data_IF_138722178325
#
_entry.id   IF_138722178325
#
_cell.length_a   1.000
_cell.length_b   1.000
_cell.length_c   1.000
_cell.angle_alpha   90.00
_cell.angle_beta   90.00
_cell.angle_gamma   90.00
#
_symmetry.space_group_name_H-M   'P 1'
#
loop_
_entity.id
_entity.type
_entity.pdbx_description
1 polymer ?
#
# COMPACT_ATOMS: atom_id res chain seq x y z
N UNK A 1 -0.45 -11.60 -12.60
CA UNK A 1 -0.44 -11.01 -11.99
C UNK A 1 -2.54 -10.69 -11.67
N UNK A 2 -2.89 -11.10 -10.71
CA UNK A 2 -4.13 -10.79 -10.22
C UNK A 2 -4.41 -9.61 -9.10
N UNK A 3 -5.43 -8.15 -9.79
CA UNK A 3 -6.22 -7.62 -8.67
C UNK A 3 -7.34 -7.71 -8.52
N UNK A 4 -7.52 -7.68 -6.93
CA UNK A 4 -9.18 -7.81 -6.72
C UNK A 4 -9.62 -6.13 -5.74
N UNK A 5 -10.71 -5.55 -5.75
CA UNK A 5 -11.11 -4.61 -4.70
C UNK A 5 -12.42 -4.51 -4.76
N UNK A 6 -13.18 -4.23 -3.61
CA UNK A 6 -14.54 -4.27 -3.13
C UNK A 6 -14.77 -3.29 -1.67
N UNK A 7 -15.45 -2.52 -2.20
CA UNK A 7 -16.09 -1.48 -1.21
C UNK A 7 -17.57 -1.98 -0.84
N UNK A 8 -17.50 -2.36 0.64
CA UNK A 8 -18.80 -2.51 1.15
C UNK A 8 -19.71 -1.20 2.27
N UNK A 9 -21.10 -1.27 2.08
CA UNK A 9 -21.17 -0.38 2.88
C UNK A 9 -21.96 -1.11 3.97
N UNK A 10 -21.55 -0.65 5.22
CA UNK A 10 -21.37 -1.51 6.27
C UNK A 10 -22.95 -0.46 7.22
N UNK A 11 -22.53 0.19 6.91
CA UNK A 11 -23.81 1.62 7.67
C UNK A 11 -24.29 2.75 6.83
N UNK A 12 -24.89 3.61 7.38
CA UNK A 12 -24.84 4.95 6.85
C UNK A 12 -23.56 5.50 7.04
N UNK A 13 -23.21 6.37 6.11
CA UNK A 13 -21.61 7.15 6.57
C UNK A 13 -20.24 6.04 6.43
N UNK A 14 -20.26 4.83 6.63
CA UNK A 14 -19.27 4.12 7.11
C UNK A 14 -19.45 2.73 5.88
N UNK A 15 -18.34 2.63 5.12
CA UNK A 15 -17.57 2.06 4.12
C UNK A 15 -16.58 0.76 4.83
N UNK A 16 -16.42 -0.22 4.32
CA UNK A 16 -15.35 -1.30 4.21
C UNK A 16 -14.50 -1.36 3.06
N UNK A 17 -13.64 -1.08 2.66
CA UNK A 17 -12.76 -1.59 1.38
C UNK A 17 -11.76 -2.25 1.76
N UNK A 18 -11.87 -2.77 0.69
CA UNK A 18 -10.88 -4.33 1.01
C UNK A 18 -10.17 -4.56 -0.67
N UNK A 19 -9.12 -4.33 -0.70
CA UNK A 19 -8.49 -3.97 -2.08
C UNK A 19 -6.84 -5.36 -1.82
N UNK A 20 -6.63 -5.76 -2.90
CA UNK A 20 -4.96 -6.39 -3.05
C UNK A 20 -4.72 -7.28 -4.44
N UNK A 21 -3.77 -7.74 -4.45
CA UNK A 21 -3.06 -8.01 -5.36
C UNK A 21 -2.25 -9.06 -5.15
N UNK A 22 -2.00 -10.39 -6.34
CA UNK A 22 -1.02 -11.35 -6.36
C UNK A 22 0.26 -11.24 -7.66
N UNK A 23 0.98 -11.35 -7.64
CA UNK A 23 1.77 -11.57 -8.61
C UNK A 23 2.83 -13.23 -8.82
N UNK A 24 2.52 -13.86 -9.61
CA UNK A 24 3.28 -15.28 -9.38
C UNK A 24 4.17 -14.76 -10.81
N UNK A 25 5.42 -14.95 -10.98
CA UNK A 25 6.04 -15.35 -12.16
C UNK A 25 6.62 -16.79 -13.18
N UNK A 26 7.24 -16.81 -13.99
CA UNK A 26 7.41 -18.07 -14.35
C UNK A 26 8.91 -17.86 -14.10
N UNK A 27 9.51 -17.13 -14.25
CA UNK A 27 11.49 -16.96 -14.43
C UNK A 27 11.64 -15.34 -13.49
N UNK A 28 12.92 -15.41 -13.28
CA UNK A 28 13.48 -14.27 -12.86
C UNK A 28 12.71 -12.86 -13.07
N UNK A 29 12.22 -12.12 -12.80
CA UNK A 29 12.16 -10.47 -13.67
C UNK A 29 12.66 -9.61 -13.37
N UNK A 30 12.68 -8.63 -14.36
CA UNK A 30 13.32 -7.48 -14.35
C UNK A 30 12.92 -6.74 -13.62
N UNK A 31 13.63 -5.64 -12.84
CA UNK A 31 12.76 -4.54 -11.80
C UNK A 31 12.18 -3.88 -12.63
N UNK A 32 11.55 -3.81 -13.21
CA UNK A 32 10.62 -2.92 -13.97
C UNK A 32 9.21 -3.89 -13.77
N UNK A 33 9.17 -5.07 -13.42
CA UNK A 33 8.41 -6.50 -13.88
C UNK A 33 7.86 -6.80 -12.29
N UNK A 34 8.85 -6.15 -11.45
CA UNK A 34 8.50 -6.72 -10.26
C UNK A 34 7.35 -6.08 -9.27
N UNK A 35 6.84 -6.89 -8.92
CA UNK A 35 5.58 -6.13 -7.68
C UNK A 35 6.30 -5.20 -6.57
N UNK A 36 5.87 -4.09 -6.42
CA UNK A 36 6.87 -3.08 -5.16
C UNK A 36 5.60 -3.50 -4.47
N UNK A 37 6.21 -3.79 -3.24
CA UNK A 37 5.14 -3.93 -2.01
C UNK A 37 5.33 -2.67 -0.78
N UNK A 38 6.26 -1.35 -1.27
CA UNK A 38 6.40 -0.77 -0.25
C UNK A 38 5.71 0.57 -1.00
N UNK A 39 5.21 1.79 -0.43
CA UNK A 39 4.60 3.15 -0.96
C UNK A 39 2.88 3.40 -1.03
N UNK A 40 2.80 4.37 -1.56
CA UNK A 40 1.42 5.18 -1.16
C UNK A 40 0.09 4.33 -1.74
N UNK A 41 0.13 3.09 -2.52
CA UNK A 41 -0.30 2.62 -3.49
C UNK A 41 -0.15 0.38 -2.82
N UNK A 42 0.61 0.55 -2.16
CA UNK A 42 1.02 -1.16 -1.46
C UNK A 42 0.65 -0.53 0.12
N UNK A 43 2.28 -0.99 0.58
CA UNK A 43 1.87 -1.19 2.23
C UNK A 43 3.00 0.54 2.46
N UNK A 44 1.93 1.22 3.14
CA UNK A 44 2.18 3.10 3.26
C UNK A 44 2.81 3.17 3.92
N UNK A 45 3.22 2.41 4.82
CA UNK A 45 4.36 2.95 6.27
C UNK A 45 5.81 2.53 5.63
N UNK A 46 5.83 2.19 4.38
CA UNK A 46 7.47 1.88 3.99
C UNK A 46 7.85 2.52 2.35
N UNK A 47 8.71 3.13 2.29
CA UNK A 47 9.27 3.74 0.86
C UNK A 47 9.04 2.69 -0.50
N UNK A 48 8.80 3.67 -1.27
CA UNK A 48 8.30 3.25 -2.80
C UNK A 48 9.95 2.05 -3.08
N UNK A 49 9.31 1.18 -3.52
CA UNK A 49 10.52 -0.09 -3.76
C UNK A 49 11.14 -0.25 -2.61
N UNK A 50 10.71 -0.44 -1.60
CA UNK A 50 11.43 -1.05 -0.33
C UNK A 50 11.58 -2.90 -0.31
N UNK A 51 10.49 -3.18 -1.11
CA UNK A 51 10.85 -4.67 -1.88
C UNK A 51 10.42 -4.51 -3.09
N UNK A 52 11.04 -5.13 -3.71
CA UNK A 52 10.25 -5.78 -5.29
C UNK A 52 10.96 -7.31 -5.33
N UNK A 53 9.43 -7.52 -5.62
CA UNK A 53 9.25 -8.98 -5.81
C UNK A 53 9.22 -9.57 -7.26
N UNK A 54 9.61 -11.05 -7.14
CA UNK A 54 9.39 -11.93 -8.27
C UNK A 54 7.62 -12.30 -8.18
N UNK A 55 7.71 -12.90 -6.97
CA UNK A 55 6.43 -13.20 -6.68
C UNK A 55 6.18 -13.04 -5.68
N UNK A 56 4.78 -12.69 -5.09
CA UNK A 56 3.67 -12.30 -3.80
C UNK A 56 2.50 -11.33 -3.67
N UNK A 57 2.34 -10.96 -2.68
CA UNK A 57 1.22 -10.34 -2.43
C UNK A 57 1.03 -9.12 -1.87
N UNK A 58 -0.40 -8.28 -1.90
CA UNK A 58 -0.72 -7.39 -1.13
C UNK A 58 -1.89 -7.24 -0.58
N UNK A 59 -2.69 -6.50 0.37
CA UNK A 59 -3.52 -6.69 0.75
C UNK A 59 -4.14 -4.86 1.59
N UNK A 60 -4.80 -4.58 1.38
CA UNK A 60 -5.54 -3.62 1.96
C UNK A 60 -6.45 -3.53 2.69
N UNK A 61 -7.15 -3.11 4.24
CA UNK A 61 -8.19 -3.23 4.24
C UNK A 61 -8.62 -1.50 4.86
N UNK A 62 -9.50 -1.07 4.86
CA UNK A 62 -9.87 0.33 5.39
C UNK A 62 -11.10 0.91 5.26
N UNK A 63 -11.52 1.45 6.83
CA UNK A 63 -12.63 1.82 7.10
C UNK A 63 -12.38 3.20 7.02
N UNK A 64 -13.67 2.98 6.12
CA UNK A 64 -13.74 4.86 5.64
C UNK A 64 -15.55 5.39 6.31
N UNK A 65 -15.05 6.34 7.07
CA UNK A 65 -16.05 7.13 7.70
C UNK A 65 -16.77 8.64 6.76
N UNK A 66 -17.83 8.77 6.04
CA UNK A 66 -18.15 10.14 5.41
C UNK A 66 -18.08 11.09 6.45
N UNK A 67 -17.79 12.23 6.74
CA UNK A 67 -17.64 13.08 7.55
C UNK A 67 -19.08 14.45 6.73
N UNK A 68 -18.65 14.58 5.77
CA UNK A 68 -19.87 15.28 4.39
C UNK A 68 -19.56 13.97 2.97
N UNK A 69 -20.49 14.58 2.18
CA UNK A 69 -20.27 14.31 0.26
C UNK A 69 -18.89 14.16 0.01
N UNK A 70 -18.37 15.27 0.59
CA UNK A 70 -17.11 15.59 0.29
C UNK A 70 -15.74 15.13 0.69
N UNK A 71 -16.11 14.71 1.87
CA UNK A 71 -14.80 14.68 3.16
C UNK A 71 -15.05 13.49 3.86
N UNK A 72 -14.13 12.50 3.88
CA UNK A 72 -14.01 11.59 4.36
C UNK A 72 -12.47 10.95 5.21
N UNK A 73 -12.95 10.48 6.62
CA UNK A 73 -11.74 10.01 7.10
C UNK A 73 -11.59 8.66 6.73
N UNK A 74 -10.42 7.67 6.99
CA UNK A 74 -10.08 6.44 6.95
C UNK A 74 -9.26 6.35 7.56
N UNK A 75 -9.23 4.90 8.26
CA UNK A 75 -8.29 3.83 9.11
C UNK A 75 -8.11 2.50 8.45
N UNK A 76 -6.57 2.36 7.90
CA UNK A 76 -6.39 1.63 7.08
C UNK A 76 -5.20 0.35 7.71
N UNK A 77 -5.50 -0.42 7.15
CA UNK A 77 -4.35 -1.50 7.58
C UNK A 77 -4.13 -2.59 6.67
N UNK A 78 -2.66 -2.58 5.99
CA UNK A 78 -1.48 -3.06 4.84
C UNK A 78 -0.72 -4.10 5.31
N UNK A 79 -0.68 -5.19 4.29
CA UNK A 79 0.00 -6.35 4.88
C UNK A 79 0.31 -7.11 3.05
N UNK A 80 2.01 -7.04 3.38
CA UNK A 80 2.37 -7.61 1.93
C UNK A 80 3.71 -8.79 2.07
N UNK A 81 3.70 -9.54 1.35
CA UNK A 81 4.63 -10.99 1.69
C UNK A 81 5.35 -10.78 -0.18
N UNK A 82 6.44 -10.68 -0.44
CA UNK A 82 7.26 -10.92 -1.51
C UNK A 82 8.10 -12.14 -1.63
N UNK A 83 8.33 -12.63 -2.46
CA UNK A 83 10.16 -13.17 -2.74
C UNK A 83 10.72 -12.38 -3.77
N UNK A 84 12.07 -12.00 -3.43
CA UNK A 84 13.13 -11.23 -3.92
C UNK A 84 13.07 -12.12 -5.75
N UNK A 85 13.11 -13.21 -5.55
CA UNK A 85 13.40 -14.22 -6.78
C UNK A 85 12.36 -15.36 -6.63
N UNK A 86 11.83 -15.55 -8.28
CA UNK A 86 11.31 -16.70 -8.44
C UNK A 86 12.04 -17.79 -8.33
N UNK A 87 13.34 -17.77 -9.24
CA UNK A 87 14.50 -19.20 -8.80
C UNK A 87 16.09 -18.52 -8.02
N UNK A 88 15.70 -18.32 -6.39
CA UNK A 88 17.16 -18.06 -6.12
C UNK A 88 17.83 -18.94 -6.18
N UNK A 89 19.08 -18.00 -6.32
CA UNK A 89 20.52 -18.72 -6.64
C UNK A 89 21.09 -19.29 -5.01
N UNK A 90 21.75 -20.21 -5.11
CA UNK A 90 22.46 -20.47 -3.50
C UNK A 90 23.28 -19.39 -2.88
N UNK A 91 23.65 -18.40 -3.82
CA UNK A 91 24.09 -17.41 -2.40
C UNK A 91 22.98 -16.78 -1.79
N UNK A 92 22.02 -16.22 -2.37
CA UNK A 92 21.02 -15.83 -2.15
C UNK A 92 20.62 -16.05 -0.63
N UNK A 93 21.09 -14.74 0.52
CA UNK A 93 20.78 -15.50 2.19
C UNK A 93 19.36 -14.72 2.09
N UNK A 94 18.81 -13.75 1.58
CA UNK A 94 17.30 -13.35 2.16
C UNK A 94 16.26 -13.61 0.70
N UNK A 95 15.73 -14.37 0.94
CA UNK A 95 14.78 -14.60 -0.31
C UNK A 95 13.74 -13.63 -0.14
N UNK A 96 12.91 -13.55 0.96
CA UNK A 96 11.42 -13.12 1.44
C UNK A 96 11.51 -12.00 2.33
N UNK A 97 10.55 -11.47 2.22
CA UNK A 97 10.35 -10.44 3.51
C UNK A 97 8.57 -9.90 3.71
N UNK A 98 8.31 -9.73 4.24
CA UNK A 98 6.78 -9.95 4.90
C UNK A 98 6.85 -8.20 5.40
N UNK A 99 6.05 -7.12 4.95
CA UNK A 99 5.84 -5.86 5.62
C UNK A 99 4.50 -5.75 6.00
N UNK A 100 4.31 -5.01 7.00
CA UNK A 100 3.09 -4.66 7.62
C UNK A 100 2.68 -2.95 7.84
N UNK A 101 1.82 -2.47 8.00
CA UNK A 101 1.69 -1.21 8.39
C UNK A 101 0.25 -1.00 8.74
N UNK A 102 -0.24 0.21 9.28
CA UNK A 102 -1.11 0.66 9.65
C UNK A 102 -1.15 2.00 9.50
N UNK A 103 -2.50 2.65 9.73
CA UNK A 103 -2.52 3.99 9.67
C UNK A 103 -3.34 4.79 9.67
N UNK A 104 -3.73 5.85 9.48
CA UNK A 104 -4.84 7.33 9.16
C UNK A 104 -4.83 8.15 8.16
N UNK A 105 -6.19 8.08 7.49
CA UNK A 105 -6.23 9.77 6.70
C UNK A 105 -7.19 10.32 6.48
N UNK A 106 -7.11 11.09 5.79
CA UNK A 106 -8.22 12.01 5.29
C UNK A 106 -8.30 12.17 3.69
N UNK A 107 -9.35 12.12 3.29
CA UNK A 107 -9.56 12.38 1.87
C UNK A 107 -10.81 13.19 1.58
N UNK A 108 -10.38 14.14 1.00
CA UNK A 108 -11.34 15.73 0.44
C UNK A 108 -11.24 15.63 -1.18
N UNK A 109 -12.31 15.31 -1.36
CA UNK A 109 -12.45 15.68 -3.18
C UNK A 109 -13.94 16.31 -3.33
N UNK A 110 -13.41 17.56 -3.89
CA UNK A 110 -14.69 18.35 -4.84
C UNK A 110 -14.93 17.73 -6.36
N UNK A 111 -15.99 17.35 -6.54
CA UNK A 111 -16.01 16.71 -8.00
C UNK A 111 -15.79 18.07 -8.87
N UNK A 112 -14.76 17.94 -10.30
CA UNK A 112 -14.55 18.55 -10.91
C UNK A 112 -13.77 19.77 -10.77
N UNK A 113 -12.91 19.67 -9.56
CA UNK A 113 -12.35 21.23 -8.99
C UNK A 113 -10.79 20.55 -8.52
N UNK A 114 -10.93 19.85 -7.04
CA UNK A 114 -9.51 19.19 -6.58
C UNK A 114 -10.21 18.59 -5.91
N UNK A 115 -9.01 17.07 -5.46
CA UNK A 115 -9.07 16.01 -4.66
C UNK A 115 -7.58 15.93 -3.92
N UNK A 116 -7.66 16.06 -2.79
CA UNK A 116 -6.81 16.35 -1.33
C UNK A 116 -6.93 14.61 -0.53
N UNK A 117 -5.97 13.84 -0.91
CA UNK A 117 -5.50 12.79 0.15
C UNK A 117 -4.36 13.36 0.80
N UNK A 118 -4.25 12.75 2.33
CA UNK A 118 -3.39 12.77 3.63
C UNK A 118 -3.83 11.36 3.96
N UNK A 119 -2.23 10.57 4.33
CA UNK A 119 -2.41 9.43 5.36
C UNK A 119 -1.04 9.61 6.18
N UNK A 120 -1.17 9.26 7.26
CA UNK A 120 -0.30 9.00 7.97
C UNK A 120 -0.22 7.22 8.44
N UNK A 121 1.05 6.66 7.97
CA UNK A 121 1.71 5.37 8.18
C UNK A 121 2.51 5.12 9.49
N UNK A 122 1.87 3.89 10.22
CA UNK A 122 3.23 3.49 11.19
C UNK A 122 3.63 2.12 10.26
N UNK A 123 4.59 1.45 10.36
CA UNK A 123 4.99 0.30 10.78
C UNK A 123 4.74 -0.55 11.79
N UNK A 124 4.21 -1.80 11.51
CA UNK A 124 3.97 -2.59 12.21
C UNK A 124 5.13 -4.06 12.49
N UNK A 125 5.86 -4.06 11.42
CA UNK A 125 6.75 -4.85 11.41
C UNK A 125 8.32 -4.90 10.79
N UNK A 126 9.05 -4.55 11.41
CA UNK A 126 10.52 -4.54 10.90
C UNK A 126 11.18 -2.81 10.72
N UNK A 127 12.24 -2.95 10.32
CA UNK A 127 12.92 -1.32 10.03
C UNK A 127 12.64 -1.32 8.88
N UNK A 128 12.77 0.06 8.03
CA UNK A 128 12.88 0.04 6.85
C UNK A 128 14.73 0.05 6.39
N UNK A 129 14.75 -0.83 5.34
CA UNK A 129 15.79 -0.99 4.76
C UNK A 129 16.41 0.13 3.32
N UNK A 130 15.32 0.74 3.04
CA UNK A 130 15.96 1.29 1.92
C UNK A 130 15.68 3.31 2.24
N UNK A 131 15.13 3.60 3.56
CA UNK A 131 15.28 4.77 3.79
C UNK A 131 16.53 4.97 4.61
N UNK A 132 17.13 5.99 4.26
CA UNK A 132 18.46 6.40 4.95
C UNK A 132 18.45 7.28 6.69
N UNK A 133 17.06 7.22 6.68
CA UNK A 133 16.79 7.21 8.36
C UNK A 133 15.49 6.37 8.58
N UNK A 134 14.97 6.36 9.54
CA UNK A 134 14.02 5.22 10.13
C UNK A 134 12.43 6.38 10.05
N UNK A 135 12.37 6.52 9.28
CA UNK A 135 10.93 7.88 9.08
C UNK A 135 9.47 6.79 9.44
N UNK A 136 9.36 6.56 10.26
CA UNK A 136 8.19 6.38 11.38
C UNK A 136 7.68 7.21 12.43
N UNK A 137 6.71 7.81 12.29
CA UNK A 137 5.40 7.45 10.68
C UNK A 137 6.00 8.31 9.79
N UNK A 138 5.21 7.33 8.65
CA UNK A 138 5.43 7.71 7.52
C UNK A 138 4.23 8.82 7.01
N UNK A 139 4.33 10.01 6.25
CA UNK A 139 3.35 11.11 5.69
C UNK A 139 2.97 11.03 4.41
N UNK A 140 1.96 10.64 4.09
CA UNK A 140 2.14 10.83 2.37
C UNK A 140 0.91 12.05 2.15
N UNK A 141 1.01 12.88 1.13
CA UNK A 141 0.05 13.72 1.05
C UNK A 141 0.02 13.93 -0.93
N UNK A 142 -1.27 14.13 -1.36
CA UNK A 142 -1.29 14.53 -2.36
C UNK A 142 -2.54 15.55 -2.80
N UNK A 143 -2.35 16.45 -3.93
CA UNK A 143 -3.69 17.57 -4.27
C UNK A 143 -3.24 17.25 -5.77
N UNK A 144 -4.71 17.11 -6.33
CA UNK A 144 -4.74 16.92 -7.93
C UNK A 144 -5.68 18.00 -8.10
N UNK A 145 -5.43 18.66 -9.29
CA UNK A 145 -6.61 19.87 -9.26
C UNK A 145 -7.17 19.61 -11.37
N UNK A 146 -8.44 19.12 -11.40
CA UNK A 146 -8.92 19.53 -12.94
C UNK A 146 -9.05 20.87 -13.01
N UNK A 147 -8.29 20.62 -14.48
CA UNK A 147 -8.43 21.93 -15.21
C UNK A 147 -9.37 22.03 -16.29
#
# INVERSE_FOLDING_TARGET
TVQFARLQYVMPKLSLYVGGGLQRASKNLDTYEKLSLGGPKAVRAYATGEVLADDGWLATTELRYALKPEASLFAFYDAARGDFFHDPRAVDVVTSRSLRGYGVGFNWSKPGQVTMNLSVAWRGTGAGLTDGGDRNPRVFWSIQKAF
#
